data_IF_894433136884
#
_entry.id   IF_894433136884
#
_cell.length_a   1.000
_cell.length_b   1.000
_cell.length_c   1.000
_cell.angle_alpha   90.00
_cell.angle_beta   90.00
_cell.angle_gamma   90.00
#
_symmetry.space_group_name_H-M   'P 1'
#
loop_
_entity.id
_entity.type
_entity.pdbx_description
1 polymer ?
#
# COMPACT_ATOMS: atom_id res chain seq x y z
N UNK A 1 -12.45 -44.84 -8.39
CA UNK A 1 -10.55 -44.81 -8.85
C UNK A 1 -10.57 -43.86 -7.91
N UNK A 2 -9.94 -44.55 -6.60
CA UNK A 2 -10.12 -43.23 -5.54
C UNK A 2 -8.73 -42.23 -5.48
N UNK A 3 -8.67 -41.28 -5.49
CA UNK A 3 -7.52 -40.40 -5.68
C UNK A 3 -7.01 -40.50 -3.81
N UNK A 4 -6.10 -40.85 -3.65
CA UNK A 4 -5.49 -40.71 -2.32
C UNK A 4 -4.77 -39.12 -2.20
N UNK A 5 -5.04 -38.22 -2.21
CA UNK A 5 -4.47 -37.09 -1.79
C UNK A 5 -3.70 -37.39 -0.45
N UNK A 6 -2.09 -37.02 -0.99
CA UNK A 6 -1.42 -37.26 0.53
C UNK A 6 -0.76 -35.92 0.74
N UNK A 7 -1.75 -35.54 1.77
CA UNK A 7 -1.40 -34.02 2.18
C UNK A 7 -0.07 -33.74 2.62
N UNK A 8 1.23 -33.34 2.21
CA UNK A 8 1.75 -33.12 2.90
C UNK A 8 2.06 -31.53 2.81
N UNK A 9 1.56 -30.65 3.97
CA UNK A 9 1.67 -29.21 3.77
C UNK A 9 2.77 -28.76 4.16
N UNK A 10 2.84 -28.12 2.33
CA UNK A 10 3.97 -27.20 2.12
C UNK A 10 4.00 -26.15 3.80
N UNK A 11 4.93 -25.56 4.49
CA UNK A 11 5.16 -25.11 4.92
C UNK A 11 5.11 -23.12 3.95
N UNK A 12 3.99 -22.23 4.40
CA UNK A 12 3.74 -21.13 4.36
C UNK A 12 5.01 -20.32 4.38
N UNK A 13 5.88 -19.42 3.54
CA UNK A 13 6.75 -18.69 3.84
C UNK A 13 6.13 -17.36 4.86
N UNK A 14 6.56 -18.26 5.88
CA UNK A 14 5.84 -17.05 7.16
C UNK A 14 5.75 -15.72 7.40
N UNK A 15 5.11 -14.84 7.49
CA UNK A 15 4.67 -13.28 8.26
C UNK A 15 4.83 -13.23 9.44
N UNK A 16 6.08 -13.09 9.81
CA UNK A 16 6.90 -12.96 10.99
C UNK A 16 7.36 -11.30 10.87
N UNK A 17 6.96 -10.06 11.12
CA UNK A 17 7.82 -9.08 12.23
C UNK A 17 8.82 -9.40 13.07
N UNK A 18 9.93 -9.18 12.63
CA UNK A 18 10.84 -9.00 13.58
C UNK A 18 11.95 -7.44 12.93
N UNK A 19 11.66 -6.66 14.16
CA UNK A 19 12.67 -5.49 13.86
C UNK A 19 14.52 -5.61 13.98
N UNK A 20 15.00 -5.57 12.95
CA UNK A 20 16.29 -5.86 13.42
C UNK A 20 17.43 -4.77 12.02
N UNK A 21 18.18 -3.91 12.78
CA UNK A 21 19.01 -2.76 11.95
C UNK A 21 19.72 -4.25 11.40
N UNK A 22 20.06 -3.95 10.37
CA UNK A 22 21.85 -3.36 9.43
C UNK A 22 21.37 -3.30 7.57
N UNK A 23 21.75 -2.05 7.69
CA UNK A 23 22.36 -1.22 6.14
C UNK A 23 23.22 -1.85 5.43
N UNK A 24 22.65 -2.88 4.68
CA UNK A 24 23.47 -3.91 2.91
C UNK A 24 23.55 -5.30 3.52
N UNK A 25 23.83 -6.22 2.96
CA UNK A 25 23.15 -7.03 1.48
C UNK A 25 21.75 -7.17 1.31
N UNK A 26 20.85 -7.08 2.53
CA UNK A 26 19.72 -7.47 3.04
C UNK A 26 18.32 -6.97 2.12
N UNK A 27 18.50 -5.60 1.43
CA UNK A 27 17.88 -5.51 0.21
C UNK A 27 17.45 -6.01 -1.04
N UNK A 28 18.59 -7.02 -1.52
CA UNK A 28 18.50 -7.70 -2.56
C UNK A 28 18.04 -9.23 -2.06
N UNK A 29 18.23 -9.62 -0.61
CA UNK A 29 17.51 -11.11 -0.64
C UNK A 29 16.18 -10.66 0.11
N UNK A 30 15.59 -9.39 0.63
CA UNK A 30 14.32 -9.19 1.00
C UNK A 30 13.00 -9.01 -0.64
N UNK A 31 14.16 -7.93 -1.37
CA UNK A 31 13.51 -8.20 -2.50
C UNK A 31 13.48 -9.30 -3.66
N UNK A 32 13.96 -10.42 -3.29
CA UNK A 32 13.75 -11.60 -3.76
C UNK A 32 13.50 -12.48 -3.56
N UNK A 33 12.74 -12.51 -1.92
CA UNK A 33 12.16 -13.13 -1.12
C UNK A 33 10.45 -12.49 -1.52
N UNK A 34 10.52 -11.46 -1.13
CA UNK A 34 9.00 -10.94 -2.11
C UNK A 34 8.64 -11.27 -3.53
N UNK A 35 9.58 -11.44 -4.60
CA UNK A 35 9.10 -11.82 -5.75
C UNK A 35 8.64 -12.90 -5.54
N UNK A 36 9.66 -14.32 -4.90
CA UNK A 36 9.10 -15.56 -4.63
C UNK A 36 8.10 -15.55 -4.50
N UNK A 37 7.56 -14.82 -3.23
CA UNK A 37 6.13 -14.48 -2.69
C UNK A 37 5.06 -14.40 -3.36
N UNK A 38 5.11 -13.65 -4.50
CA UNK A 38 4.77 -13.27 -5.23
C UNK A 38 4.13 -14.25 -6.73
N UNK A 39 5.65 -14.66 -6.79
CA UNK A 39 5.23 -15.98 -7.83
C UNK A 39 4.75 -16.86 -7.31
N UNK A 40 4.64 -17.44 -6.39
CA UNK A 40 4.03 -18.28 -5.07
C UNK A 40 2.49 -18.53 -5.25
N UNK A 41 2.07 -16.93 -5.08
CA UNK A 41 0.69 -16.56 -4.83
C UNK A 41 0.43 -16.69 -6.41
N UNK A 42 0.96 -16.11 -7.62
CA UNK A 42 0.64 -16.36 -9.05
C UNK A 42 0.25 -17.99 -9.53
N UNK A 43 1.14 -19.02 -8.77
CA UNK A 43 0.91 -20.29 -9.22
C UNK A 43 0.03 -20.79 -8.52
N UNK A 44 -0.32 -20.67 -6.87
CA UNK A 44 -1.46 -20.36 -6.56
C UNK A 44 -3.00 -20.25 -6.98
N UNK A 45 -2.88 -18.97 -7.28
CA UNK A 45 -4.26 -18.50 -8.34
C UNK A 45 -4.11 -19.07 -9.44
N UNK A 46 -3.30 -19.33 -9.94
CA UNK A 46 -3.60 -20.40 -11.44
C UNK A 46 -4.04 -21.08 -10.92
N UNK A 47 -3.93 -22.29 -9.74
CA UNK A 47 -4.94 -23.81 -9.55
C UNK A 47 -6.15 -23.44 -8.88
N UNK A 48 -6.87 -21.93 -8.57
CA UNK A 48 -8.41 -21.76 -8.77
C UNK A 48 -8.32 -20.94 -9.78
N UNK A 49 -8.23 -20.96 -11.07
CA UNK A 49 -8.32 -20.71 -12.48
C UNK A 49 -8.27 -18.56 -12.55
N UNK A 50 -7.51 -18.19 -11.39
CA UNK A 50 -7.03 -17.00 -12.00
C UNK A 50 -5.74 -16.85 -12.38
N UNK A 51 -6.05 -17.14 -14.08
CA UNK A 51 -4.46 -16.40 -14.74
C UNK A 51 -4.46 -15.21 -14.92
N UNK A 52 -3.31 -14.45 -14.66
CA UNK A 52 -2.56 -13.70 -15.06
C UNK A 52 -2.84 -12.89 -16.87
N UNK A 53 -3.59 -12.35 -17.02
CA UNK A 53 -3.71 -11.91 -18.38
C UNK A 53 -2.42 -11.45 -19.25
N UNK A 54 -1.92 -11.92 -20.25
CA UNK A 54 -0.61 -12.22 -20.84
C UNK A 54 -1.15 -11.42 -22.33
N UNK A 55 -1.91 -11.93 -22.65
CA UNK A 55 -1.87 -12.23 -24.32
C UNK A 55 -2.72 -10.34 -24.11
N UNK A 56 -2.37 -9.48 -25.52
CA UNK A 56 -3.53 -8.32 -25.81
C UNK A 56 -4.61 -8.89 -26.11
N UNK A 57 -5.94 -7.95 -25.16
CA UNK A 57 -7.25 -7.97 -25.65
C UNK A 57 -8.19 -7.48 -24.78
N UNK A 58 -9.12 -7.54 -24.56
CA UNK A 58 -10.48 -7.26 -23.74
C UNK A 58 -11.15 -8.28 -22.89
N UNK A 59 -10.86 -7.91 -21.67
CA UNK A 59 -11.84 -9.11 -21.02
C UNK A 59 -12.83 -8.21 -20.18
N UNK A 60 -14.23 -8.69 -20.21
CA UNK A 60 -14.93 -7.68 -19.41
C UNK A 60 -15.55 -8.61 -18.31
N UNK A 61 -14.69 -7.81 -17.08
CA UNK A 61 -15.17 -9.08 -15.86
C UNK A 61 -15.69 -8.27 -14.50
N UNK A 62 -16.22 -9.30 -13.55
CA UNK A 62 -17.09 -8.51 -12.31
C UNK A 62 -15.65 -8.56 -11.30
N UNK A 63 -15.26 -7.36 -10.58
CA UNK A 63 -14.08 -7.46 -9.80
C UNK A 63 -14.54 -7.96 -8.59
N UNK A 64 -13.70 -9.37 -8.22
CA UNK A 64 -14.30 -10.03 -6.91
C UNK A 64 -13.62 -9.61 -5.30
N UNK A 65 -12.49 -9.54 -5.93
CA UNK A 65 -10.86 -9.14 -4.90
C UNK A 65 -10.01 -7.93 -5.63
N UNK A 66 -9.13 -7.59 -4.82
CA UNK A 66 -7.61 -6.92 -5.01
C UNK A 66 -6.86 -7.22 -4.08
N UNK A 67 -5.42 -7.52 -4.08
CA UNK A 67 -4.76 -7.48 -3.32
C UNK A 67 -3.11 -6.69 -3.72
N UNK A 68 -2.43 -6.25 -2.91
CA UNK A 68 -1.11 -5.57 -3.06
C UNK A 68 -0.26 -6.49 -3.40
N UNK A 69 0.76 -6.54 -4.75
CA UNK A 69 1.15 -7.58 -5.09
C UNK A 69 2.88 -6.46 -5.70
N UNK A 70 3.70 -7.60 -6.08
CA UNK A 70 5.03 -6.86 -6.88
C UNK A 70 5.31 -7.77 -8.41
N UNK A 71 5.57 -7.05 -8.78
CA UNK A 71 5.89 -7.15 -10.27
C UNK A 71 6.95 -6.72 -10.74
N UNK A 72 7.57 -7.41 -11.86
CA UNK A 72 9.13 -6.51 -12.16
C UNK A 72 8.41 -5.88 -13.60
N UNK A 73 8.66 -5.02 -13.63
CA UNK A 73 8.72 -3.61 -14.71
C UNK A 73 9.61 -4.18 -16.13
N UNK A 74 10.02 -3.29 -17.08
CA UNK A 74 10.69 -3.40 -18.28
C UNK A 74 11.75 -3.54 -18.00
N UNK A 75 12.41 -2.61 -16.99
CA UNK A 75 13.91 -2.31 -16.72
C UNK A 75 13.89 -3.47 -16.06
N UNK A 76 13.37 -4.78 -15.47
CA UNK A 76 13.34 -5.88 -14.83
C UNK A 76 13.69 -5.55 -13.11
N UNK A 77 13.14 -4.19 -13.03
CA UNK A 77 13.07 -3.55 -11.64
C UNK A 77 11.71 -4.15 -10.74
N UNK A 78 11.85 -4.15 -9.67
CA UNK A 78 10.46 -4.61 -8.42
C UNK A 78 10.15 -3.45 -8.34
N UNK A 79 8.50 -3.49 -9.02
CA UNK A 79 7.71 -2.17 -8.72
C UNK A 79 6.40 -3.03 -7.66
N UNK A 80 5.53 -1.95 -7.22
CA UNK A 80 4.74 -2.01 -6.52
C UNK A 80 3.35 -2.00 -7.41
N UNK A 81 2.29 -3.02 -7.41
CA UNK A 81 1.21 -3.16 -8.27
C UNK A 81 0.31 -3.48 -7.51
N UNK A 82 -1.12 -3.80 -7.83
CA UNK A 82 -2.05 -4.42 -7.37
C UNK A 82 -3.07 -5.30 -8.27
N UNK A 83 -2.86 -6.59 -7.72
CA UNK A 83 -3.66 -7.76 -8.49
C UNK A 83 -5.14 -7.56 -8.22
N UNK A 84 -5.99 -7.37 -9.56
CA UNK A 84 -7.26 -7.62 -9.72
C UNK A 84 -7.80 -8.55 -9.87
N UNK A 85 -8.88 -9.11 -9.27
CA UNK A 85 -9.29 -10.62 -9.90
C UNK A 85 -10.94 -10.88 -10.21
N UNK A 86 -10.86 -10.96 -11.65
CA UNK A 86 -12.26 -10.72 -12.28
C UNK A 86 -12.72 -12.47 -11.99
N UNK A 87 -14.00 -12.48 -12.46
CA UNK A 87 -15.01 -12.94 -12.46
C UNK A 87 -16.08 -12.95 -13.63
N UNK A 88 -15.74 -13.67 -15.18
CA UNK A 88 -16.82 -13.59 -15.88
C UNK A 88 -17.76 -13.54 -16.41
N UNK A 89 -19.23 -12.94 -17.06
CA UNK A 89 -20.22 -13.61 -17.59
C UNK A 89 -20.49 -15.29 -17.68
N UNK A 90 -19.21 -16.07 -18.17
CA UNK A 90 -18.84 -17.10 -18.64
C UNK A 90 -18.75 -17.56 -17.35
N UNK A 91 -18.47 -17.46 -16.10
CA UNK A 91 -18.07 -17.89 -15.19
C UNK A 91 -16.37 -17.97 -15.12
N UNK A 92 -15.79 -17.93 -16.50
CA UNK A 92 -14.63 -17.96 -16.24
C UNK A 92 -13.56 -16.93 -15.51
N UNK A 93 -12.82 -17.32 -14.82
CA UNK A 93 -11.78 -16.47 -14.47
C UNK A 93 -10.43 -16.07 -15.04
N UNK A 94 -10.05 -14.73 -14.22
CA UNK A 94 -8.95 -14.13 -14.39
C UNK A 94 -8.18 -12.82 -13.78
N UNK A 95 -6.89 -12.80 -14.04
CA UNK A 95 -6.39 -11.44 -12.97
C UNK A 95 -5.23 -10.51 -13.62
N UNK A 96 -5.53 -9.41 -13.21
CA UNK A 96 -4.73 -8.77 -13.96
C UNK A 96 -3.85 -7.34 -13.02
N UNK A 97 -2.44 -7.61 -12.99
CA UNK A 97 -1.83 -6.66 -12.10
C UNK A 97 -2.10 -4.93 -12.83
N UNK A 98 -2.30 -4.35 -11.80
CA UNK A 98 -2.00 -2.84 -11.93
C UNK A 98 -0.90 -2.29 -11.53
N UNK A 99 0.55 -1.62 -12.42
CA UNK A 99 1.17 -0.60 -11.46
C UNK A 99 1.18 0.43 -11.27
N UNK A 100 1.13 1.18 -9.88
CA UNK A 100 1.13 2.22 -9.66
C UNK A 100 2.24 2.43 -8.74
N UNK A 101 3.06 3.84 -8.60
CA UNK A 101 4.00 4.17 -7.43
C UNK A 101 2.97 4.78 -6.70
N UNK A 102 3.22 4.42 -5.18
CA UNK A 102 2.96 4.53 -3.65
C UNK A 102 3.50 6.33 -3.92
N UNK A 103 2.95 6.88 -2.77
CA UNK A 103 3.12 8.48 -2.33
C UNK A 103 2.57 8.43 -1.09
N UNK A 104 3.07 9.63 -0.42
CA UNK A 104 2.92 10.73 0.33
C UNK A 104 3.44 11.97 0.06
N UNK A 105 2.79 13.18 1.00
CA UNK A 105 2.55 14.64 0.69
C UNK A 105 3.93 15.03 1.76
N UNK A 106 4.76 15.97 1.69
CA UNK A 106 5.41 16.70 2.88
C UNK A 106 5.33 18.38 2.18
N UNK A 107 4.61 19.00 3.49
CA UNK A 107 4.57 20.26 3.49
C UNK A 107 5.85 21.65 4.06
N UNK A 108 6.04 22.18 3.85
CA UNK A 108 7.54 22.51 3.65
C UNK A 108 6.98 24.39 3.95
N UNK A 109 8.21 24.78 5.06
CA UNK A 109 8.30 26.27 5.35
C UNK A 109 8.13 27.10 3.54
N UNK A 110 7.30 28.35 3.66
CA UNK A 110 7.21 28.80 2.77
C UNK A 110 8.47 29.25 1.94
N UNK A 111 8.73 29.05 0.36
CA UNK A 111 9.90 29.74 0.25
C UNK A 111 10.80 28.70 -0.37
N UNK A 112 10.97 27.79 0.93
CA UNK A 112 11.80 26.39 0.71
C UNK A 112 11.46 25.61 -0.10
N UNK A 113 10.17 25.25 -0.67
CA UNK A 113 9.92 24.41 -1.68
C UNK A 113 11.02 23.52 -2.70
N UNK A 114 11.98 24.35 -3.51
CA UNK A 114 12.50 23.89 -3.78
C UNK A 114 14.36 23.11 -3.83
N UNK A 115 14.65 23.66 -2.81
CA UNK A 115 15.84 23.24 -1.90
C UNK A 115 15.65 22.37 -1.24
N UNK A 116 14.13 22.08 -0.82
CA UNK A 116 13.88 20.71 0.13
C UNK A 116 13.88 19.32 -1.51
N UNK A 117 13.01 20.24 -1.97
CA UNK A 117 12.82 18.69 -3.26
C UNK A 117 14.44 18.62 -3.34
N UNK A 118 15.16 19.64 -4.51
CA UNK A 118 16.22 18.98 -4.55
C UNK A 118 16.87 18.49 -3.59
N UNK A 119 16.88 18.81 -1.95
CA UNK A 119 17.61 18.01 -0.58
C UNK A 119 17.09 16.59 -1.11
N UNK A 120 16.21 16.30 -1.13
CA UNK A 120 15.15 15.24 -0.74
C UNK A 120 15.58 14.09 -1.60
N UNK A 121 15.74 14.82 -3.12
CA UNK A 121 16.32 14.24 -4.69
C UNK A 121 17.89 13.38 -4.66
N UNK A 122 18.16 14.32 -3.63
CA UNK A 122 19.88 13.43 -3.55
C UNK A 122 19.91 12.90 -2.68
N UNK A 123 19.41 13.13 -1.46
CA UNK A 123 19.51 12.27 -0.09
C UNK A 123 18.98 11.00 -0.01
N UNK A 124 17.93 10.78 -0.91
CA UNK A 124 16.76 9.34 -0.99
C UNK A 124 17.10 8.88 -2.80
N UNK A 125 17.94 9.28 -3.33
CA UNK A 125 18.29 8.88 -4.56
C UNK A 125 18.31 7.33 -4.66
N UNK A 126 17.81 7.11 -5.72
CA UNK A 126 17.68 5.45 -5.75
C UNK A 126 16.54 4.59 -5.32
N UNK A 127 15.90 5.54 -4.09
CA UNK A 127 14.81 5.05 -3.57
C UNK A 127 13.20 6.15 -3.84
N UNK A 128 13.29 6.88 -3.93
CA UNK A 128 12.80 8.40 -4.77
C UNK A 128 11.99 7.76 -6.75
N UNK A 129 11.18 7.78 -6.95
CA UNK A 129 10.90 7.46 -8.11
C UNK A 129 10.80 9.20 -9.24
N UNK A 130 9.72 9.64 -8.14
CA UNK A 130 9.38 11.18 -8.14
C UNK A 130 9.13 12.22 -7.66
N UNK A 131 9.94 13.39 -7.69
CA UNK A 131 9.79 14.33 -6.86
C UNK A 131 8.50 15.84 -7.35
N UNK A 132 7.23 15.57 -7.20
CA UNK A 132 6.67 16.91 -7.65
C UNK A 132 6.03 17.86 -6.77
N UNK A 133 6.21 19.19 -7.12
CA UNK A 133 5.01 19.99 -6.20
C UNK A 133 3.96 20.25 -6.41
N UNK A 134 2.96 20.07 -6.37
CA UNK A 134 1.40 20.08 -6.02
C UNK A 134 0.93 20.84 -5.34
N UNK A 135 -0.27 21.84 -5.64
CA UNK A 135 -1.07 22.89 -4.93
C UNK A 135 -2.38 21.50 -4.11
N UNK A 136 -2.85 21.80 -3.52
CA UNK A 136 -3.37 20.96 -2.72
C UNK A 136 -4.33 21.81 -1.48
N UNK A 137 -5.69 21.65 -1.41
CA UNK A 137 -6.25 22.37 -0.30
C UNK A 137 -5.58 22.08 1.32
N UNK A 138 -5.74 23.17 1.87
CA UNK A 138 -5.49 22.76 3.19
C UNK A 138 -6.31 23.28 4.39
N UNK A 139 -7.12 22.54 4.81
CA UNK A 139 -8.27 22.63 5.72
C UNK A 139 -7.81 23.09 7.50
N UNK A 140 -6.28 23.03 7.41
CA UNK A 140 -5.98 23.73 8.17
C UNK A 140 -5.45 25.03 8.58
N UNK A 141 -5.60 25.56 7.49
CA UNK A 141 -5.40 27.15 6.97
C UNK A 141 -6.18 27.80 7.59
N UNK A 142 -6.37 28.95 7.99
CA UNK A 142 -7.10 29.76 8.74
C UNK A 142 -7.76 30.42 6.93
N UNK A 143 -9.05 30.67 6.96
CA UNK A 143 -9.63 31.20 5.53
C UNK A 143 -9.57 30.00 4.60
N UNK A 144 -9.15 28.59 4.35
CA UNK A 144 -9.77 27.33 3.82
C UNK A 144 -10.64 27.78 3.37
N UNK A 145 -11.82 28.22 3.48
CA UNK A 145 -13.40 28.12 2.82
C UNK A 145 -13.15 29.51 1.76
N UNK A 146 -11.95 30.08 1.40
CA UNK A 146 -11.59 31.00 0.64
C UNK A 146 -10.90 29.90 -0.77
N UNK A 147 -10.88 28.52 -0.66
CA UNK A 147 -9.87 27.39 -1.31
C UNK A 147 -8.79 28.25 -1.46
N UNK A 148 -8.06 28.61 -0.36
CA UNK A 148 -6.21 28.93 -0.70
C UNK A 148 -5.75 27.22 -0.20
N UNK A 149 -4.89 27.32 -1.57
CA UNK A 149 -3.86 26.10 -1.74
C UNK A 149 -2.85 26.61 -1.32
N UNK A 150 -2.37 25.56 -0.27
CA UNK A 150 -0.73 25.03 0.05
C UNK A 150 -0.01 24.01 -1.00
N UNK A 151 1.02 24.56 -1.42
CA UNK A 151 1.99 23.68 -1.88
C UNK A 151 1.97 22.80 -1.06
N UNK A 152 2.04 21.46 -1.67
CA UNK A 152 2.85 20.30 -0.68
C UNK A 152 3.68 19.52 -1.94
N UNK A 153 4.75 18.89 -1.71
CA UNK A 153 5.78 18.02 -2.56
C UNK A 153 5.45 17.01 -2.46
N UNK A 154 4.98 16.31 -3.53
CA UNK A 154 4.60 14.64 -3.60
C UNK A 154 5.99 13.94 -3.37
N UNK A 155 6.30 13.06 -2.76
CA UNK A 155 7.20 12.08 -3.69
C UNK A 155 6.55 10.83 -4.03
N UNK A 156 6.87 9.97 -4.81
CA UNK A 156 6.67 8.72 -5.68
C UNK A 156 7.65 8.14 -5.53
N UNK A 157 7.20 6.86 -5.00
CA UNK A 157 8.17 5.31 -4.67
C UNK A 157 7.92 4.39 -5.75
N UNK A 158 8.89 3.50 -6.06
CA UNK A 158 8.70 2.34 -7.13
C UNK A 158 8.19 1.43 -5.91
N UNK A 159 8.50 0.91 -5.28
CA UNK A 159 7.78 0.37 -3.79
C UNK A 159 7.61 0.81 -2.71
N UNK A 160 6.18 -0.17 -2.10
CA UNK A 160 6.26 0.51 -0.86
C UNK A 160 6.81 0.26 0.61
N UNK A 161 7.96 -0.94 0.27
CA UNK A 161 9.32 -0.63 0.88
C UNK A 161 10.35 0.65 1.09
N UNK A 162 10.34 1.16 -0.03
CA UNK A 162 11.26 2.39 -0.18
C UNK A 162 10.19 3.34 0.29
N UNK A 163 9.30 3.63 0.46
CA UNK A 163 8.63 4.36 0.86
C UNK A 163 8.56 4.65 2.78
N UNK A 164 8.48 3.35 2.70
CA UNK A 164 8.39 3.16 4.68
C UNK A 164 9.46 3.42 4.74
N UNK A 165 10.68 3.43 4.01
CA UNK A 165 12.13 3.45 4.27
C UNK A 165 12.38 4.85 4.69
N UNK A 166 11.97 5.37 3.42
CA UNK A 166 12.33 6.94 3.51
C UNK A 166 10.59 7.89 4.69
N UNK A 167 10.03 7.48 4.92
CA UNK A 167 9.10 7.10 5.98
C UNK A 167 9.79 7.90 7.07
N UNK A 168 10.13 6.35 7.67
CA UNK A 168 10.71 6.01 8.73
C UNK A 168 11.74 7.21 9.23
N UNK A 169 12.47 7.61 8.32
CA UNK A 169 13.65 9.32 8.06
C UNK A 169 13.23 10.19 8.24
N UNK A 170 12.02 10.83 7.61
CA UNK A 170 11.91 11.81 7.51
C UNK A 170 10.69 11.93 8.97
N UNK A 171 10.17 11.20 9.07
CA UNK A 171 8.79 10.84 10.58
C UNK A 171 9.45 11.51 12.08
N UNK A 172 10.90 11.20 12.07
CA UNK A 172 11.75 11.80 13.59
C UNK A 172 11.66 13.22 13.49
N UNK A 173 12.31 13.76 12.12
CA UNK A 173 12.48 15.29 12.22
C UNK A 173 10.99 16.47 12.09
N UNK A 174 10.06 15.72 11.44
CA UNK A 174 9.16 16.43 11.28
C UNK A 174 8.18 16.82 12.99
N UNK A 175 8.15 15.83 13.60
CA UNK A 175 8.14 15.60 15.14
C UNK A 175 8.28 16.20 15.42
N UNK A 176 10.02 16.72 15.65
CA UNK A 176 10.62 17.06 15.94
C UNK A 176 10.26 19.09 15.96
N UNK A 177 10.07 19.29 14.67
CA UNK A 177 9.72 19.96 13.63
C UNK A 177 8.60 21.09 14.18
N UNK A 178 7.74 20.23 14.68
CA UNK A 178 6.22 20.51 14.86
C UNK A 178 5.66 21.05 16.72
N UNK A 179 6.74 20.06 17.12
CA UNK A 179 7.19 20.45 18.67
C UNK A 179 7.60 21.57 18.79
N UNK A 180 8.82 22.04 17.80
CA UNK A 180 9.51 23.30 18.09
C UNK A 180 8.99 24.34 17.39
N UNK A 181 8.27 24.02 16.59
CA UNK A 181 7.13 25.43 15.94
C UNK A 181 5.70 25.90 17.28
N UNK A 182 5.54 25.17 17.74
CA UNK A 182 4.43 24.89 18.84
C UNK A 182 4.41 25.64 19.67
N UNK A 183 5.92 25.45 20.30
CA UNK A 183 6.87 26.37 21.28
C UNK A 183 7.09 27.16 21.19
N UNK A 184 7.75 27.65 19.91
CA UNK A 184 8.11 28.88 18.99
C UNK A 184 6.72 29.63 18.84
N UNK A 185 5.63 29.34 18.65
CA UNK A 185 4.48 30.29 18.45
C UNK A 185 4.04 30.77 19.63
N UNK A 186 4.04 29.69 20.89
CA UNK A 186 3.54 29.64 22.22
C UNK A 186 3.86 31.25 22.63
N UNK A 187 5.58 31.03 22.87
CA UNK A 187 6.40 31.67 23.05
C UNK A 187 6.70 33.19 22.41
N UNK A 188 6.57 33.29 21.17
CA UNK A 188 6.34 34.27 20.22
C UNK A 188 5.03 34.94 20.42
N UNK A 189 3.94 34.06 20.92
CA UNK A 189 2.75 34.97 21.11
C UNK A 189 2.71 35.91 22.54
N UNK A 190 3.19 34.82 23.46
CA UNK A 190 3.24 35.26 25.26
C UNK A 190 4.03 36.90 24.59
N UNK A 191 5.21 36.48 24.27
CA UNK A 191 6.62 37.97 23.33
C UNK A 191 5.61 38.76 22.83
N UNK A 192 4.51 38.67 22.12
CA UNK A 192 4.20 39.27 20.85
C UNK A 192 2.82 39.89 21.76
N UNK A 193 1.98 39.46 23.22
CA UNK A 193 1.22 40.12 23.98
C UNK A 193 2.24 40.58 25.14
N UNK A 194 3.39 40.77 25.16
CA UNK A 194 3.92 41.48 26.60
C UNK A 194 5.21 42.52 25.91
N UNK A 195 5.60 42.54 24.12
CA UNK A 195 6.35 43.38 23.70
C UNK A 195 6.38 43.32 22.50
N UNK A 196 4.88 44.26 22.47
CA UNK A 196 4.44 45.31 21.66
C UNK A 196 5.76 46.31 20.86
N UNK A 197 6.95 45.71 20.11
CA UNK A 197 7.90 46.28 19.20
C UNK A 197 9.48 46.21 19.39
N UNK A 198 9.73 44.63 18.91
CA UNK A 198 11.08 44.99 18.57
C UNK A 198 11.63 43.49 17.58
N UNK A 199 12.06 43.60 16.55
CA UNK A 199 12.22 42.68 16.05
C UNK A 199 13.86 41.82 15.89
N UNK A 200 14.03 40.70 16.13
CA UNK A 200 15.71 40.85 16.24
C UNK A 200 15.84 39.18 15.39
N UNK A 201 16.96 40.03 14.21
CA UNK A 201 17.44 39.18 13.60
C UNK A 201 18.56 38.24 13.31
N UNK A 202 18.80 36.93 13.60
CA UNK A 202 20.07 36.15 13.40
C UNK A 202 20.12 35.50 12.10
N UNK A 203 21.33 35.40 11.88
CA UNK A 203 21.91 35.18 10.33
C UNK A 203 22.97 34.26 11.03
N UNK A 204 22.64 32.80 10.67
CA UNK A 204 23.90 31.55 10.73
C UNK A 204 24.76 31.08 9.82
N UNK A 205 26.13 30.64 9.98
CA UNK A 205 27.13 29.63 9.13
C UNK A 205 26.41 28.39 8.13
N UNK A 206 27.17 28.26 7.69
CA UNK A 206 27.35 27.98 5.98
C UNK A 206 26.86 26.61 5.42
N UNK A 207 27.70 25.25 5.97
CA UNK A 207 27.53 23.90 4.97
C UNK A 207 27.19 22.47 5.95
N UNK A 208 27.45 22.72 7.31
CA UNK A 208 26.85 21.34 7.94
C UNK A 208 25.41 21.82 8.24
N UNK A 209 25.61 23.46 8.78
CA UNK A 209 23.94 23.61 8.97
C UNK A 209 23.05 23.52 7.77
N UNK A 210 23.47 23.75 6.24
CA UNK A 210 22.79 23.52 5.23
C UNK A 210 22.05 22.41 5.08
N UNK A 211 22.30 21.13 6.02
CA UNK A 211 21.69 19.62 5.49
C UNK A 211 20.78 19.19 6.64
N UNK A 212 20.73 19.94 8.11
CA UNK A 212 20.29 20.01 9.13
C UNK A 212 18.76 20.69 8.50
N UNK A 213 19.10 22.39 8.47
CA UNK A 213 18.39 23.27 7.91
C UNK A 213 17.06 22.81 6.92
N UNK A 214 17.27 21.78 6.30
CA UNK A 214 16.52 21.76 5.31
C UNK A 214 15.67 20.76 5.60
N UNK A 215 15.85 19.71 6.42
CA UNK A 215 15.21 18.72 7.39
C UNK A 215 14.27 19.64 8.26
N UNK A 216 14.55 20.77 9.03
CA UNK A 216 13.96 21.45 10.01
C UNK A 216 12.97 22.58 8.93
N UNK A 217 13.24 22.41 7.88
CA UNK A 217 12.13 23.18 6.46
C UNK A 217 11.12 21.93 6.55
N UNK A 218 11.07 21.30 6.47
CA UNK A 218 9.70 20.19 6.75
C UNK A 218 8.98 20.34 7.92
N UNK A 219 7.89 20.61 7.64
CA UNK A 219 6.65 21.10 8.89
C UNK A 219 5.87 19.72 9.21
N UNK A 220 5.30 19.41 8.14
CA UNK A 220 4.46 18.14 8.07
C UNK A 220 4.80 17.31 7.18
N UNK A 221 3.51 16.01 7.57
CA UNK A 221 3.44 14.53 6.39
C UNK A 221 1.86 14.68 6.03
N UNK A 222 1.51 14.28 5.17
CA UNK A 222 0.59 13.68 4.52
C UNK A 222 -0.04 12.80 3.95
N UNK A 223 -1.01 12.01 4.36
CA UNK A 223 -1.42 10.82 3.62
C UNK A 223 0.00 9.58 3.73
N UNK A 224 0.30 9.84 4.34
CA UNK A 224 1.80 8.67 4.89
C UNK A 224 1.34 7.33 5.09
N UNK A 225 -0.20 7.14 5.64
CA UNK A 225 -0.34 6.10 6.07
C UNK A 225 -1.85 5.42 5.54
N UNK A 226 -1.94 5.90 4.35
CA UNK A 226 -2.98 5.36 3.62
C UNK A 226 -2.31 4.08 2.85
N UNK A 227 -3.02 2.90 3.19
CA UNK A 227 -2.71 1.32 2.69
C UNK A 227 -2.71 2.03 1.43
N UNK A 228 -1.47 0.88 0.57
CA UNK A 228 -0.97 1.00 -0.47
C UNK A 228 -2.59 0.62 -1.46
N UNK A 229 -2.96 -0.21 -1.72
CA UNK A 229 -4.14 -0.70 -2.54
C UNK A 229 -5.78 0.23 -2.01
N UNK A 230 -5.59 0.89 -1.05
CA UNK A 230 -6.62 1.87 -0.90
C UNK A 230 -6.54 2.94 -1.76
N UNK A 231 -5.12 3.33 -1.60
CA UNK A 231 -4.47 4.18 -2.42
C UNK A 231 -5.03 4.57 -3.87
N UNK A 232 -4.40 3.16 -4.43
CA UNK A 232 -5.09 3.18 -5.68
C UNK A 232 -6.71 3.16 -6.16
N UNK A 233 -7.11 2.67 -5.52
CA UNK A 233 -8.70 2.53 -5.50
C UNK A 233 -9.10 3.97 -5.38
N UNK A 234 -8.84 4.67 -4.59
CA UNK A 234 -9.61 5.90 -4.72
C UNK A 234 -8.65 6.83 -5.89
N UNK A 235 -7.64 6.76 -5.97
CA UNK A 235 -7.19 7.57 -7.03
C UNK A 235 -7.44 7.30 -8.58
N UNK A 236 -7.60 5.99 -8.57
CA UNK A 236 -8.26 5.13 -10.23
C UNK A 236 -9.63 5.38 -10.06
N UNK A 237 -10.65 5.15 -8.64
CA UNK A 237 -12.21 5.23 -8.82
C UNK A 237 -12.42 3.67 -9.16
N UNK A 238 -11.68 2.76 -9.00
CA UNK A 238 -11.64 0.97 -8.80
C UNK A 238 -12.36 0.36 -7.83
N UNK A 239 -12.95 0.15 -7.71
CA UNK A 239 -13.78 -0.56 -6.53
C UNK A 239 -13.94 -2.13 -6.37
N UNK A 240 -14.20 -3.17 -5.88
CA UNK A 240 -14.87 -3.95 -5.69
C UNK A 240 -16.25 -4.28 -6.57
N UNK A 241 -16.98 -5.39 -6.60
CA UNK A 241 -18.52 -5.35 -6.67
C UNK A 241 -18.91 -4.73 -7.84
N UNK A 242 -18.38 -4.54 -9.12
CA UNK A 242 -18.60 -4.02 -10.35
C UNK A 242 -17.87 -4.34 -11.34
N UNK A 243 -18.50 -4.32 -12.93
CA UNK A 243 -17.88 -4.65 -14.08
C UNK A 243 -17.32 -3.94 -14.15
N UNK A 244 -16.13 -4.24 -15.01
CA UNK A 244 -14.83 -3.55 -15.27
C UNK A 244 -14.63 -3.99 -16.78
N UNK A 245 -14.23 -3.28 -17.87
CA UNK A 245 -13.53 -3.80 -19.13
C UNK A 245 -11.70 -3.13 -18.89
N UNK A 246 -11.11 -4.77 -18.95
CA UNK A 246 -9.76 -4.81 -18.71
C UNK A 246 -9.33 -4.79 -19.87
N UNK A 247 -8.49 -3.71 -20.34
CA UNK A 247 -7.80 -3.86 -22.07
C UNK A 247 -6.41 -4.30 -21.69
N UNK A 248 -5.85 -5.03 -22.37
CA UNK A 248 -4.02 -5.18 -22.25
C UNK A 248 -3.92 -5.15 -23.60
N UNK A 249 -2.79 -4.16 -23.60
CA UNK A 249 -1.96 -3.85 -25.36
C UNK A 249 -0.81 -4.05 -25.26
N UNK A 250 -0.21 -5.48 -24.12
CA UNK A 250 1.29 -5.99 -24.20
C UNK A 250 1.74 -5.04 -23.31
N UNK A 251 2.82 -5.27 -23.54
CA UNK A 251 4.10 -4.79 -22.38
C UNK A 251 3.97 -3.16 -22.68
N UNK A 252 3.89 -2.46 -23.80
CA UNK A 252 4.62 -1.51 -24.14
C UNK A 252 3.38 -0.20 -23.12
N UNK A 253 2.66 -1.18 -22.86
CA UNK A 253 1.13 0.34 -22.60
C UNK A 253 0.69 -0.54 -21.04
N UNK A 254 0.40 0.47 -20.23
CA UNK A 254 -0.52 0.17 -18.80
C UNK A 254 -1.72 -0.76 -19.00
N UNK A 255 -2.09 -1.05 -17.81
CA UNK A 255 -3.51 -1.93 -18.39
C UNK A 255 -4.31 -1.12 -17.94
N UNK A 256 -5.11 -1.21 -18.74
CA UNK A 256 -6.34 -0.14 -18.78
C UNK A 256 -7.81 -1.02 -18.36
N UNK A 257 -8.37 0.07 -17.13
CA UNK A 257 -9.58 -0.62 -16.51
C UNK A 257 -10.70 0.21 -16.57
N UNK A 258 -11.61 0.01 -17.41
CA UNK A 258 -12.96 1.24 -17.26
C UNK A 258 -13.80 0.55 -16.71
N UNK A 259 -14.48 1.31 -16.20
CA UNK A 259 -15.18 0.74 -15.32
C UNK A 259 -17.15 1.02 -16.49
N UNK A 260 -17.63 -0.61 -15.74
CA UNK A 260 -19.17 -0.94 -16.90
C UNK A 260 -20.71 -0.57 -16.06
N UNK A 261 -21.05 0.78 -15.43
CA UNK A 261 -22.22 0.89 -14.82
C UNK A 261 -23.51 0.69 -15.74
N UNK A 262 -23.10 0.18 -17.21
CA UNK A 262 -24.26 -0.90 -17.72
C UNK A 262 -24.81 -1.95 -17.33
N UNK A 263 -23.87 -2.61 -17.05
CA UNK A 263 -23.81 -4.05 -16.44
C UNK A 263 -24.30 -4.11 -14.76
N UNK A 264 -25.15 -4.34 -14.60
CA UNK A 264 -26.06 -4.38 -13.13
C UNK A 264 -26.27 -5.33 -12.59
N UNK A 265 -26.38 -7.12 -13.31
CA UNK A 265 -26.67 -8.12 -12.94
C UNK A 265 -25.40 -8.48 -12.52
N UNK A 266 -25.00 -9.41 -11.21
CA UNK A 266 -23.67 -9.72 -10.54
C UNK A 266 -23.64 -10.94 -11.04
N UNK A 267 -22.89 -11.31 -11.08
CA UNK A 267 -22.04 -13.10 -11.65
C UNK A 267 -22.58 -13.49 -9.97
N UNK A 268 -22.49 -14.91 -10.15
CA UNK A 268 -23.15 -15.94 -8.62
C UNK A 268 -21.57 -16.51 -8.53
N UNK A 269 -20.54 -15.72 -7.55
CA UNK A 269 -19.50 -16.39 -7.12
C UNK A 269 -19.64 -17.93 -6.36
N UNK A 270 -19.08 -18.82 -6.26
CA UNK A 270 -18.84 -20.37 -5.86
C UNK A 270 -18.59 -19.73 -4.09
N UNK A 271 -19.38 -19.99 -3.37
CA UNK A 271 -19.18 -19.26 -1.74
C UNK A 271 -19.47 -21.07 -1.18
N UNK A 272 -18.02 -21.06 -0.64
CA UNK A 272 -17.95 -22.09 0.67
C UNK A 272 -18.30 -21.84 1.82
N UNK A 273 -18.79 -21.98 2.44
CA UNK A 273 -19.21 -21.62 4.04
C UNK A 273 -18.71 -22.90 5.34
N UNK A 274 -17.93 -23.02 5.95
CA UNK A 274 -17.83 -24.09 6.79
C UNK A 274 -17.70 -23.68 7.96
N UNK A 275 -17.34 -24.79 8.92
CA UNK A 275 -17.62 -24.73 10.61
C UNK A 275 -16.85 -26.26 11.15
N UNK A 276 -16.06 -26.24 11.79
CA UNK A 276 -15.20 -26.66 12.77
C UNK A 276 -15.42 -27.31 13.80
N UNK A 277 -15.78 -28.54 14.53
CA UNK A 277 -15.68 -28.95 15.58
C UNK A 277 -14.91 -29.56 16.51
N UNK A 278 -14.42 -29.71 17.64
CA UNK A 278 -12.70 -30.00 17.80
C UNK A 278 -13.17 -30.47 19.62
N UNK A 279 -12.41 -31.65 19.76
CA UNK A 279 -12.25 -31.92 21.30
C UNK A 279 -12.30 -30.66 21.92
N UNK A 280 -12.18 -30.67 23.18
CA UNK A 280 -11.50 -29.86 24.11
C UNK A 280 -11.62 -30.17 25.77
N UNK A 281 -11.15 -30.16 26.38
CA UNK A 281 -10.86 -30.36 27.82
C UNK A 281 -12.16 -30.05 28.74
N UNK A 282 -12.36 -30.21 29.58
CA UNK A 282 -13.54 -29.72 30.59
C UNK A 282 -13.24 -28.43 30.96
N UNK A 283 -14.07 -27.47 31.09
CA UNK A 283 -13.70 -26.00 31.82
C UNK A 283 -12.60 -25.40 30.68
N UNK A 284 -12.19 -25.95 29.73
CA UNK A 284 -10.75 -25.63 28.78
C UNK A 284 -11.89 -24.75 27.18
N UNK A 285 -10.86 -23.84 26.42
CA UNK A 285 -10.93 -23.99 25.34
C UNK A 285 -10.48 -24.96 24.78
N UNK A 286 -10.58 -24.91 23.77
CA UNK A 286 -9.84 -25.83 22.36
C UNK A 286 -8.15 -25.80 22.71
N UNK A 287 -7.39 -26.74 22.44
CA UNK A 287 -5.72 -26.61 22.44
C UNK A 287 -5.31 -27.23 21.07
N UNK A 288 -5.20 -26.35 19.71
CA UNK A 288 -4.73 -26.92 18.25
C UNK A 288 -3.22 -27.95 18.60
N UNK A 289 -2.33 -28.07 19.57
CA UNK A 289 -1.36 -28.78 20.02
C UNK A 289 -2.45 -30.26 20.17
N UNK A 290 -3.05 -30.38 21.47
CA UNK A 290 -3.38 -31.37 21.92
C UNK A 290 -4.97 -31.97 21.73
N UNK A 291 -5.85 -31.18 21.03
CA UNK A 291 -7.44 -31.33 20.58
C UNK A 291 -7.32 -31.60 19.08
N UNK A 292 -8.28 -32.68 18.97
CA UNK A 292 -8.29 -33.39 17.41
C UNK A 292 -9.74 -32.45 17.16
N UNK A 293 -9.75 -32.28 15.78
CA UNK A 293 -10.86 -31.90 14.69
C UNK A 293 -11.92 -33.21 14.60
N UNK A 294 -12.94 -33.22 15.60
CA UNK A 294 -14.08 -34.17 15.66
C UNK A 294 -14.59 -33.88 14.32
N UNK A 295 -14.88 -33.15 13.09
CA UNK A 295 -15.69 -33.24 12.13
C UNK A 295 -15.36 -31.12 11.54
N UNK A 296 -15.76 -31.64 10.35
CA UNK A 296 -15.94 -30.28 9.39
C UNK A 296 -17.07 -30.67 8.91
N UNK A 297 -18.22 -29.06 8.97
CA UNK A 297 -19.02 -29.45 8.23
C UNK A 297 -19.38 -27.87 7.30
N UNK A 298 -19.10 -28.35 6.27
CA UNK A 298 -19.10 -27.11 4.96
C UNK A 298 -20.67 -26.84 4.12
N UNK A 299 -20.81 -25.75 3.68
CA UNK A 299 -21.53 -25.84 2.71
C UNK A 299 -21.13 -24.94 1.17
N UNK A 300 -21.50 -25.57 -0.04
CA UNK A 300 -21.21 -25.09 -1.60
C UNK A 300 -22.23 -24.57 -1.96
N UNK A 301 -22.50 -23.42 -2.04
CA UNK A 301 -23.82 -22.78 -3.08
C UNK A 301 -24.73 -23.64 -2.53
N UNK A 302 -25.25 -23.41 -1.43
CA UNK A 302 -26.32 -24.28 -0.46
C UNK A 302 -26.35 -25.63 -0.47
N UNK A 303 -25.68 -26.55 -0.67
CA UNK A 303 -25.54 -27.98 -0.84
C UNK A 303 -24.73 -27.90 0.28
N UNK A 304 -25.00 -28.90 1.37
CA UNK A 304 -23.93 -29.35 2.68
C UNK A 304 -23.94 -30.70 2.47
N UNK A 305 -22.24 -30.75 3.19
CA UNK A 305 -21.58 -31.86 3.37
C UNK A 305 -21.27 -31.86 4.62
N UNK A 306 -20.71 -33.18 5.62
CA UNK A 306 -19.53 -32.88 6.24
C UNK A 306 -18.17 -34.33 6.75
N UNK A 307 -17.34 -33.51 6.84
CA UNK A 307 -16.67 -34.74 7.32
C UNK A 307 -16.32 -35.12 8.74
N UNK A 308 -16.03 -36.34 9.03
CA UNK A 308 -15.96 -36.69 10.41
C UNK A 308 -14.50 -37.42 10.47
N UNK A 309 -13.74 -36.48 11.41
CA UNK A 309 -12.23 -37.24 11.64
C UNK A 309 -12.51 -38.02 12.69
N UNK A 310 -11.89 -39.67 12.09
CA UNK A 310 -12.06 -40.94 13.10
C UNK A 310 -10.63 -40.86 14.55
#
# INVERSE_FOLDING_TARGET
MVLRNSGRRQAEPGADGEASRDDGPSSSVSALKRLERSQWTDKMDSRFGFERLKEPGEKTGWLINMHPTEILDEDKRLVSAVDYYFIQDDGSRFKVALPYKPYFYIATRKGCEREVSSFLSKKFQGKIAKVETVPKEDLDLPNHLVGLKRNYIKLSFHTVEDLVRVRREISPAVRKNQEQGHASDTYTAMLSSVLQGSSVIVDEEETSKKIADQLDNIVDMREYDVPYHIRLSIDLKIHVAHWYNVRHRGSASPVEITRRDDLVERPDPVVLAFDIETTKLPLKFPDAETDQIMMISYMIDGQGDRLRGH
#
